data_IF_253648773316
#
_entry.id   IF_253648773316
#
_cell.length_a   1.000
_cell.length_b   1.000
_cell.length_c   1.000
_cell.angle_alpha   90.00
_cell.angle_beta   90.00
_cell.angle_gamma   90.00
#
_symmetry.space_group_name_H-M   'P 1'
#
loop_
_entity.id
_entity.type
_entity.pdbx_description
1 polymer ?
#
# COMPACT_ATOMS: atom_id res chain seq x y z
N UNK A 1 7.17 6.12 20.12
CA UNK A 1 7.36 4.78 19.38
C UNK A 1 8.34 5.56 17.99
N UNK A 2 9.56 4.72 17.78
CA UNK A 2 10.54 5.45 16.93
C UNK A 2 9.62 5.41 15.38
N UNK A 3 9.50 6.74 14.66
CA UNK A 3 9.26 6.46 12.96
C UNK A 3 10.65 5.87 12.47
N UNK A 4 9.81 5.48 11.23
CA UNK A 4 10.94 5.26 9.71
C UNK A 4 10.93 5.50 8.84
N UNK A 5 12.18 6.17 8.12
CA UNK A 5 12.52 6.47 7.24
C UNK A 5 12.88 6.34 6.27
N UNK A 6 12.41 6.33 4.99
CA UNK A 6 12.57 5.56 3.72
C UNK A 6 13.04 6.32 2.62
N UNK A 7 14.35 6.86 2.75
CA UNK A 7 14.75 7.86 1.52
C UNK A 7 15.10 6.95 0.21
N UNK A 8 14.28 7.06 -0.88
CA UNK A 8 14.58 6.16 -2.10
C UNK A 8 14.57 7.12 -3.41
N UNK A 9 16.04 7.08 -3.81
CA UNK A 9 16.51 7.72 -5.10
C UNK A 9 16.68 6.50 -5.66
N UNK A 10 16.08 7.06 -7.14
CA UNK A 10 15.85 5.90 -8.31
C UNK A 10 15.92 6.65 -10.09
N UNK A 11 16.95 6.78 -10.04
CA UNK A 11 17.43 6.75 -11.78
C UNK A 11 17.74 5.58 -12.51
N UNK A 12 17.56 5.79 -13.87
CA UNK A 12 18.62 4.78 -14.63
C UNK A 12 19.40 5.68 -14.76
N UNK A 13 21.23 5.07 -15.13
CA UNK A 13 22.48 5.56 -15.28
C UNK A 13 22.54 5.84 -16.54
N UNK A 14 21.91 5.26 -17.63
CA UNK A 14 21.83 5.20 -18.83
C UNK A 14 21.34 6.64 -19.75
N UNK A 15 21.07 6.24 -21.35
CA UNK A 15 20.72 7.79 -21.76
C UNK A 15 19.28 7.84 -21.92
N UNK A 16 18.50 6.96 -20.97
CA UNK A 16 16.88 7.37 -20.84
C UNK A 16 17.04 7.90 -19.68
N UNK A 17 17.90 8.35 -18.51
CA UNK A 17 17.92 9.28 -17.56
C UNK A 17 17.26 10.29 -17.75
N UNK A 18 16.16 10.75 -17.00
CA UNK A 18 15.44 12.44 -17.03
C UNK A 18 15.76 13.56 -15.86
N UNK A 19 16.58 12.47 -14.59
CA UNK A 19 16.65 12.77 -13.40
C UNK A 19 17.45 12.78 -12.68
N UNK A 20 18.43 13.70 -12.09
CA UNK A 20 19.76 13.78 -11.27
C UNK A 20 18.90 13.03 -9.70
N UNK A 21 18.49 11.57 -9.41
CA UNK A 21 17.29 11.21 -8.03
C UNK A 21 18.53 11.41 -7.47
N UNK A 22 19.75 10.64 -7.11
CA UNK A 22 20.62 10.31 -5.70
C UNK A 22 21.21 11.89 -5.69
N UNK A 23 21.02 12.90 -6.04
CA UNK A 23 21.61 14.01 -6.07
C UNK A 23 20.73 14.96 -4.92
N UNK A 24 19.82 14.56 -4.67
CA UNK A 24 18.69 15.19 -3.57
C UNK A 24 19.59 14.59 -2.08
N UNK A 25 19.98 13.62 -2.54
CA UNK A 25 20.31 12.64 -1.10
C UNK A 25 21.34 13.31 0.29
N UNK A 26 22.37 13.76 -0.08
CA UNK A 26 22.90 14.40 0.63
C UNK A 26 22.40 15.69 1.01
N UNK A 27 21.79 16.38 0.92
CA UNK A 27 20.54 17.04 0.99
C UNK A 27 19.61 17.23 2.30
N UNK A 28 19.41 15.78 1.86
CA UNK A 28 18.07 14.86 2.73
C UNK A 28 19.15 14.34 4.22
N UNK A 29 20.01 14.16 4.14
CA UNK A 29 20.68 13.49 4.92
C UNK A 29 21.28 14.19 6.06
N UNK A 30 21.23 15.54 5.40
CA UNK A 30 21.70 16.92 6.16
C UNK A 30 20.49 16.79 7.03
N UNK A 31 19.21 16.56 6.89
CA UNK A 31 18.21 17.00 7.97
C UNK A 31 18.28 15.59 8.89
N UNK A 32 17.85 16.40 10.31
CA UNK A 32 18.13 15.62 11.72
C UNK A 32 17.12 14.33 11.57
N UNK A 33 17.12 13.18 12.22
CA UNK A 33 16.15 12.30 11.66
C UNK A 33 14.88 12.19 12.40
N UNK A 34 14.75 12.61 13.28
CA UNK A 34 13.88 13.26 13.98
C UNK A 34 12.77 14.15 13.34
N UNK A 35 13.49 15.35 12.84
CA UNK A 35 12.31 15.93 11.81
C UNK A 35 11.92 15.29 10.41
N UNK A 36 12.98 14.51 10.07
CA UNK A 36 12.42 13.33 9.01
C UNK A 36 11.44 12.41 8.99
N UNK A 37 11.23 11.96 10.37
CA UNK A 37 10.42 11.35 10.72
C UNK A 37 9.38 11.59 11.36
N UNK A 38 8.72 12.73 12.11
CA UNK A 38 8.30 14.03 12.91
C UNK A 38 7.77 12.63 14.00
N UNK A 39 9.10 12.55 14.55
CA UNK A 39 9.09 11.75 15.77
C UNK A 39 10.30 11.95 17.13
N UNK A 40 10.06 11.81 18.08
CA UNK A 40 11.46 12.07 18.71
C UNK A 40 12.81 11.05 17.77
N UNK A 41 12.73 9.80 17.87
CA UNK A 41 13.35 8.98 16.99
C UNK A 41 12.96 8.48 16.06
N UNK A 42 14.61 8.21 15.03
CA UNK A 42 13.48 7.56 13.92
C UNK A 42 14.93 6.73 13.32
N UNK A 43 14.34 5.94 12.86
CA UNK A 43 15.38 4.61 11.98
C UNK A 43 15.18 5.66 10.73
N UNK A 44 16.23 5.89 10.00
CA UNK A 44 16.47 5.78 8.57
C UNK A 44 17.39 4.77 7.71
N UNK A 45 16.24 4.67 6.53
CA UNK A 45 16.98 3.67 5.47
C UNK A 45 17.08 4.55 3.88
N UNK A 46 18.33 4.41 3.70
CA UNK A 46 18.66 4.94 2.31
C UNK A 46 18.75 4.21 1.23
N UNK A 47 18.67 4.17 -0.01
CA UNK A 47 18.23 3.43 -1.31
C UNK A 47 19.06 4.76 -2.49
N UNK A 48 20.00 4.31 -2.47
CA UNK A 48 20.57 5.30 -3.49
C UNK A 48 21.03 4.55 -4.99
N UNK A 49 19.93 4.67 -5.87
CA UNK A 49 19.93 4.28 -7.63
C UNK A 49 20.02 2.97 -7.12
N UNK A 50 19.08 2.22 -6.65
CA UNK A 50 18.80 0.56 -6.16
C UNK A 50 18.99 -0.43 -7.81
N UNK A 51 20.22 -1.18 -7.94
CA UNK A 51 20.14 -2.27 -8.77
C UNK A 51 18.93 -2.90 -9.21
N UNK A 52 18.47 -3.79 -8.24
CA UNK A 52 17.62 -4.62 -7.82
C UNK A 52 16.03 -4.39 -7.70
N UNK A 53 15.02 -4.85 -7.98
CA UNK A 53 13.71 -4.54 -7.50
C UNK A 53 13.53 -4.82 -6.29
N UNK A 54 14.31 -6.62 -6.46
CA UNK A 54 13.86 -7.19 -5.05
C UNK A 54 14.48 -6.53 -3.34
N UNK A 55 15.83 -5.70 -3.82
CA UNK A 55 16.30 -5.01 -2.91
C UNK A 55 15.36 -4.31 -2.42
N UNK A 56 14.61 -3.56 -3.31
CA UNK A 56 14.17 -2.37 -3.02
C UNK A 56 12.64 -2.66 -2.11
N UNK A 57 12.04 -3.93 -2.83
CA UNK A 57 10.90 -4.51 -1.71
C UNK A 57 11.07 -5.27 -0.67
N UNK A 58 12.02 -5.78 -0.38
CA UNK A 58 12.86 -6.22 0.90
C UNK A 58 12.89 -5.11 1.90
N UNK A 59 13.52 -3.65 1.86
CA UNK A 59 13.18 -3.19 2.15
C UNK A 59 12.34 -2.03 2.33
N UNK A 60 11.15 -1.73 1.64
CA UNK A 60 10.41 -1.35 1.96
C UNK A 60 9.40 -2.02 2.70
N UNK A 61 9.47 -3.77 2.46
CA UNK A 61 8.31 -4.47 3.30
C UNK A 61 8.79 -4.45 4.91
N UNK A 62 10.64 -4.36 5.12
CA UNK A 62 10.92 -4.16 6.52
C UNK A 62 10.33 -3.16 6.95
N UNK A 63 9.86 -1.82 6.35
CA UNK A 63 9.90 0.00 6.97
C UNK A 63 8.11 -0.50 7.09
N UNK A 64 7.31 -1.37 6.10
CA UNK A 64 6.22 -1.01 6.18
C UNK A 64 5.65 -1.88 7.43
N UNK A 65 6.74 -3.26 7.73
CA UNK A 65 6.66 -4.00 8.89
C UNK A 65 6.93 -3.59 10.31
N UNK A 66 7.49 -2.37 10.45
CA UNK A 66 7.58 -1.65 11.56
C UNK A 66 6.56 -1.15 12.14
N UNK A 67 6.30 -0.71 13.32
CA UNK A 67 5.50 -0.07 13.81
C UNK A 67 5.67 1.31 14.13
N UNK A 68 4.62 2.04 14.10
CA UNK A 68 4.90 3.84 14.20
C UNK A 68 4.61 4.31 12.98
N UNK A 69 5.22 5.41 13.05
CA UNK A 69 4.97 6.42 11.67
C UNK A 69 5.75 5.93 10.36
N UNK A 70 5.55 6.00 9.52
CA UNK A 70 6.55 5.87 8.13
C UNK A 70 6.56 7.04 7.35
N UNK A 71 7.52 7.27 6.99
CA UNK A 71 7.29 8.80 5.86
C UNK A 71 8.73 7.72 4.86
N UNK A 72 8.16 7.77 3.64
CA UNK A 72 9.03 7.71 2.51
C UNK A 72 8.98 8.93 1.72
N UNK A 73 10.62 9.21 1.26
CA UNK A 73 10.94 10.00 0.58
C UNK A 73 11.09 9.72 -0.52
N UNK A 74 10.59 9.94 -1.51
CA UNK A 74 10.83 8.44 -3.09
C UNK A 74 10.78 10.27 -4.11
N UNK A 75 12.78 10.31 -4.98
CA UNK A 75 12.44 10.93 -6.11
C UNK A 75 13.09 9.52 -6.91
N UNK A 76 12.66 10.22 -8.36
CA UNK A 76 12.74 9.32 -9.21
C UNK A 76 12.17 9.30 -10.55
N UNK A 77 12.36 8.72 -10.94
CA UNK A 77 11.82 8.75 -13.20
C UNK A 77 10.58 7.54 -13.13
N UNK A 78 9.84 7.59 -13.78
CA UNK A 78 8.64 7.03 -14.10
C UNK A 78 8.46 6.29 -15.34
N UNK A 79 8.75 5.33 -15.83
CA UNK A 79 8.60 4.11 -17.11
C UNK A 79 7.34 3.93 -17.21
N UNK A 80 6.26 3.74 -18.36
CA UNK A 80 5.57 2.76 -18.24
C UNK A 80 5.99 1.65 -19.52
N UNK A 81 4.99 0.41 -18.89
CA UNK A 81 5.03 -1.06 -19.21
C UNK A 81 4.01 -1.02 -20.85
N UNK A 82 5.07 -0.97 -21.24
CA UNK A 82 3.83 -0.51 -23.19
C UNK A 82 3.19 -2.14 -23.15
N UNK A 83 3.20 -3.02 -22.89
CA UNK A 83 2.31 -4.40 -23.01
C UNK A 83 1.19 -4.49 -21.69
N UNK A 84 1.22 -4.49 -20.59
CA UNK A 84 0.39 -4.14 -19.36
C UNK A 84 0.20 -3.04 -19.09
N UNK A 85 0.80 -1.59 -19.70
CA UNK A 85 0.31 0.02 -19.58
C UNK A 85 0.30 0.15 -17.62
N UNK A 86 1.25 -0.20 -16.94
CA UNK A 86 1.27 -0.10 -15.64
C UNK A 86 2.70 1.08 -15.63
N UNK A 87 2.85 1.88 -14.83
CA UNK A 87 3.99 2.73 -14.34
C UNK A 87 4.44 1.76 -13.38
N UNK A 88 5.88 2.06 -13.98
CA UNK A 88 7.08 1.59 -13.33
C UNK A 88 8.24 2.13 -12.27
N UNK A 89 8.42 2.37 -11.79
CA UNK A 89 10.30 3.11 -11.06
C UNK A 89 11.08 2.76 -11.27
N UNK A 90 11.78 3.12 -12.00
CA UNK A 90 12.72 3.27 -13.01
C UNK A 90 14.11 3.49 -11.76
N UNK A 91 14.93 1.88 -12.10
CA UNK A 91 16.00 1.47 -11.08
C UNK A 91 17.43 1.94 -11.89
N UNK A 92 18.51 1.53 -11.38
CA UNK A 92 19.99 2.17 -12.35
C UNK A 92 20.04 1.49 -13.20
N UNK A 93 19.92 -0.19 -13.58
CA UNK A 93 19.86 -0.55 -15.00
C UNK A 93 18.88 -0.75 -15.40
N UNK A 94 17.46 -0.13 -15.18
CA UNK A 94 16.15 0.02 -16.36
C UNK A 94 16.91 0.68 -17.44
N UNK A 95 16.35 -0.45 -18.59
CA UNK A 95 16.36 0.34 -19.90
C UNK A 95 14.64 0.06 -20.37
N UNK A 96 14.77 0.76 -21.68
CA UNK A 96 13.15 0.37 -22.03
C UNK A 96 12.70 -0.61 -22.81
N UNK A 97 14.13 -2.13 -23.33
CA UNK A 97 14.20 -3.27 -23.45
C UNK A 97 14.36 -3.87 -21.58
N UNK A 98 14.15 -3.64 -20.86
CA UNK A 98 14.31 -4.44 -19.37
C UNK A 98 13.84 -4.09 -18.29
N UNK A 99 13.24 -2.91 -19.18
CA UNK A 99 11.97 -2.19 -17.65
C UNK A 99 11.17 -3.69 -16.69
N UNK A 100 10.56 -4.72 -17.49
CA UNK A 100 9.43 -5.45 -17.09
C UNK A 100 10.34 -6.29 -15.66
N UNK A 101 11.68 -6.68 -16.15
CA UNK A 101 12.46 -6.94 -15.56
C UNK A 101 13.40 -6.51 -14.11
N UNK A 102 13.42 -4.94 -14.49
CA UNK A 102 14.74 -4.64 -14.02
C UNK A 102 13.80 -2.93 -13.10
N UNK A 103 12.81 -2.67 -13.36
CA UNK A 103 12.02 -1.61 -12.73
C UNK A 103 11.16 -2.26 -11.76
N UNK A 104 11.15 -1.03 -10.83
CA UNK A 104 9.82 -1.69 -9.58
C UNK A 104 8.42 -1.28 -10.09
N UNK A 105 8.00 -2.38 -10.33
CA UNK A 105 5.99 -1.70 -10.43
C UNK A 105 5.75 -0.94 -9.17
N UNK A 106 4.66 0.17 -9.89
CA UNK A 106 4.44 1.12 -9.00
C UNK A 106 3.29 0.38 -7.76
N UNK A 107 2.66 -0.45 -8.55
CA UNK A 107 1.55 -1.39 -7.53
C UNK A 107 1.79 -1.76 -6.91
N UNK A 108 3.67 -2.31 -6.65
CA UNK A 108 3.80 -3.10 -5.78
C UNK A 108 4.08 -2.30 -4.43
N UNK A 109 4.04 -0.80 -4.56
CA UNK A 109 4.49 -0.31 -3.30
C UNK A 109 3.19 0.13 -2.77
N UNK A 110 2.42 0.43 -3.47
CA UNK A 110 0.68 0.48 -3.27
C UNK A 110 0.85 -0.87 -2.31
N UNK A 111 0.96 -1.91 -2.86
CA UNK A 111 0.48 -3.19 -2.05
C UNK A 111 1.21 -3.57 -0.50
N UNK A 112 3.29 -3.16 -0.81
CA UNK A 112 3.11 -3.24 0.54
C UNK A 112 3.14 -2.29 1.63
N UNK A 113 2.38 -1.21 1.10
CA UNK A 113 2.35 0.22 2.27
C UNK A 113 0.56 -0.49 2.02
N UNK A 114 -0.09 -1.31 1.58
CA UNK A 114 -1.76 -1.60 1.96
C UNK A 114 -2.08 -1.50 3.57
N UNK A 115 -1.60 -2.22 4.44
CA UNK A 115 -2.24 -2.62 5.74
C UNK A 115 -1.43 -1.86 6.24
N UNK A 116 -0.85 -0.33 6.14
CA UNK A 116 -0.10 0.87 6.85
C UNK A 116 -1.54 1.77 6.96
N UNK A 117 -1.75 2.01 8.57
CA UNK A 117 -2.58 3.61 8.69
C UNK A 117 -2.11 4.94 7.74
N UNK A 118 -3.25 5.40 7.41
CA UNK A 118 -2.86 6.91 6.55
C UNK A 118 -2.43 8.02 8.02
N UNK A 119 -2.79 7.73 9.10
CA UNK A 119 -2.38 8.45 10.58
C UNK A 119 -1.15 8.33 10.41
N UNK A 120 -0.45 7.57 9.91
CA UNK A 120 1.77 6.84 10.53
C UNK A 120 2.13 6.25 8.96
N UNK A 121 1.33 7.04 8.03
CA UNK A 121 2.03 6.67 6.58
C UNK A 121 1.60 7.91 5.43
N UNK A 122 3.06 8.22 5.38
CA UNK A 122 3.20 9.22 4.09
C UNK A 122 3.86 8.89 2.89
N UNK A 123 3.96 9.30 1.59
CA UNK A 123 4.71 9.12 0.80
C UNK A 123 5.00 10.65 -0.12
N UNK A 124 6.63 10.85 0.17
CA UNK A 124 7.07 12.56 -0.01
C UNK A 124 6.89 11.96 -1.60
N UNK A 125 6.55 12.46 -2.43
CA UNK A 125 7.11 12.45 -3.82
C UNK A 125 7.57 13.44 -4.64
N UNK A 126 9.01 13.56 -5.65
CA UNK A 126 9.14 13.55 -6.80
C UNK A 126 10.06 12.97 -7.69
N UNK A 127 8.59 12.84 -8.90
CA UNK A 127 8.98 12.23 -9.74
C UNK A 127 8.97 12.68 -10.93
N UNK A 128 9.62 11.91 -12.11
CA UNK A 128 9.80 12.20 -13.62
C UNK A 128 9.22 11.22 -14.61
N UNK A 129 8.51 11.81 -15.60
CA UNK A 129 8.02 10.51 -16.61
C UNK A 129 8.68 11.16 -17.68
N UNK A 130 8.50 10.34 -18.70
CA UNK A 130 9.07 10.46 -20.02
C UNK A 130 7.30 10.74 -20.84
N UNK A 131 7.25 11.51 -21.66
CA UNK A 131 6.23 11.81 -22.47
C UNK A 131 4.97 10.61 -22.66
N UNK A 132 5.24 9.28 -22.54
CA UNK A 132 4.40 8.15 -22.59
C UNK A 132 3.79 8.11 -21.39
N UNK A 133 4.77 7.96 -20.50
CA UNK A 133 4.22 7.45 -18.84
C UNK A 133 3.61 8.93 -18.43
N UNK A 134 4.10 10.17 -18.77
CA UNK A 134 3.30 12.16 -18.60
C UNK A 134 1.96 11.10 -18.96
N UNK A 135 1.54 10.85 -20.57
CA UNK A 135 0.07 10.78 -20.58
C UNK A 135 -0.48 10.01 -19.80
N UNK A 136 -0.44 8.83 -19.89
CA UNK A 136 -0.98 8.18 -19.24
C UNK A 136 -1.19 8.06 -17.40
N UNK A 137 -0.32 8.77 -16.70
CA UNK A 137 -0.31 9.65 -15.31
C UNK A 137 -1.33 10.47 -15.31
N UNK A 138 -1.52 11.36 -16.39
CA UNK A 138 -2.32 12.61 -16.81
C UNK A 138 -4.03 11.93 -16.85
N UNK A 139 -4.08 11.23 -17.49
CA UNK A 139 -4.88 10.27 -18.22
C UNK A 139 -5.75 9.65 -17.07
N UNK A 140 -4.60 8.80 -16.58
CA UNK A 140 -5.22 7.32 -15.50
C UNK A 140 -5.18 7.51 -14.26
N UNK A 141 -3.86 8.66 -14.12
CA UNK A 141 -3.90 8.77 -12.14
C UNK A 141 -2.18 8.16 -12.30
N UNK A 142 -2.40 7.90 -10.70
CA UNK A 142 -1.01 7.17 -10.08
C UNK A 142 -1.38 6.87 -8.88
N UNK A 143 -2.26 5.57 -8.40
CA UNK A 143 -2.94 5.26 -7.33
C UNK A 143 -1.78 4.64 -5.91
N UNK A 144 -1.91 5.28 -5.42
CA UNK A 144 -0.56 4.75 -3.61
C UNK A 144 -1.64 4.00 -2.89
N UNK A 145 -2.68 4.07 -3.16
CA UNK A 145 -3.70 3.15 -2.37
C UNK A 145 -4.65 3.78 -1.13
N UNK A 146 -5.60 3.85 -0.87
CA UNK A 146 -6.33 4.95 0.15
C UNK A 146 -5.51 5.28 1.38
N UNK A 147 -4.87 4.32 1.85
CA UNK A 147 -4.40 4.44 3.33
C UNK A 147 -3.14 5.06 3.38
N UNK A 148 -3.08 6.18 1.90
CA UNK A 148 -1.08 6.94 2.29
C UNK A 148 -1.32 7.94 2.14
N UNK A 149 -0.90 8.84 2.84
CA UNK A 149 -0.96 10.22 2.24
C UNK A 149 0.13 10.42 1.67
N UNK A 150 -0.37 10.99 0.06
CA UNK A 150 0.98 11.44 -0.71
C UNK A 150 0.45 13.26 -1.21
N UNK A 151 2.08 13.40 -0.71
CA UNK A 151 2.67 14.98 -1.39
C UNK A 151 3.52 14.79 -2.07
N UNK A 152 3.40 15.49 -2.97
CA UNK A 152 4.60 15.82 -4.57
C UNK A 152 4.24 16.01 -5.72
N UNK A 153 4.72 16.14 -6.71
CA UNK A 153 4.94 16.24 -7.69
C UNK A 153 5.31 14.81 -8.86
N UNK A 154 4.30 14.85 -10.14
CA UNK A 154 4.99 14.27 -11.32
C UNK A 154 4.82 15.14 -12.33
N UNK A 155 6.34 15.16 -12.62
CA UNK A 155 6.78 16.13 -13.64
C UNK A 155 6.85 15.87 -15.37
N UNK A 156 6.80 16.18 -16.28
CA UNK A 156 7.43 15.64 -17.49
C UNK A 156 8.40 15.71 -17.45
N UNK A 157 8.93 15.05 -18.98
CA UNK A 157 10.48 15.03 -19.27
C UNK A 157 10.80 16.93 -19.46
N UNK A 158 12.10 17.33 -18.97
CA UNK A 158 12.46 18.68 -19.01
C UNK A 158 12.84 18.80 -20.88
N UNK A 159 12.29 18.09 -21.93
CA UNK A 159 12.91 18.23 -23.33
C UNK A 159 14.39 18.58 -23.65
N UNK A 160 14.78 19.49 -24.14
CA UNK A 160 16.09 19.65 -24.63
C UNK A 160 16.89 20.58 -23.69
N UNK A 161 16.79 20.36 -22.33
CA UNK A 161 17.23 21.24 -20.96
C UNK A 161 18.35 20.20 -20.47
N UNK A 162 18.80 19.17 -20.76
CA UNK A 162 19.54 18.68 -19.97
C UNK A 162 18.83 17.40 -19.03
N UNK A 163 19.72 16.73 -17.95
CA UNK A 163 18.90 16.04 -16.86
C UNK A 163 18.06 17.31 -15.81
N UNK A 164 17.00 16.87 -15.27
CA UNK A 164 15.77 17.15 -14.71
C UNK A 164 16.91 17.34 -13.19
N UNK A 165 16.58 18.50 -12.31
CA UNK A 165 17.05 18.45 -10.84
C UNK A 165 15.95 17.94 -10.02
N UNK A 166 15.89 16.93 -9.07
CA UNK A 166 14.84 17.17 -8.03
C UNK A 166 14.24 18.40 -7.11
N UNK A 167 13.62 19.31 -7.82
CA UNK A 167 13.84 20.75 -7.06
C UNK A 167 12.86 20.67 -5.82
N UNK A 168 11.95 20.13 -6.15
CA UNK A 168 10.62 19.68 -4.88
C UNK A 168 11.43 19.37 -3.96
N UNK A 169 11.93 17.74 -3.83
CA UNK A 169 12.66 17.20 -3.00
C UNK A 169 13.45 17.95 -2.48
N UNK A 170 14.57 18.93 -2.90
CA UNK A 170 15.66 19.52 -2.17
C UNK A 170 15.18 21.25 -1.85
N UNK A 171 13.84 21.43 -2.16
CA UNK A 171 13.06 22.05 -1.26
C UNK A 171 12.47 21.77 0.14
N UNK A 172 11.74 20.77 0.32
CA UNK A 172 11.42 19.74 1.07
C UNK A 172 12.25 19.84 2.00
N UNK A 173 13.70 19.18 2.03
CA UNK A 173 14.80 19.00 2.19
C UNK A 173 15.26 20.02 2.96
N UNK A 174 15.20 21.62 2.60
CA UNK A 174 15.84 22.89 2.94
C UNK A 174 15.11 23.62 3.86
N UNK A 175 13.26 23.42 3.47
CA UNK A 175 12.30 23.60 4.94
C UNK A 175 12.31 22.69 6.24
N UNK A 176 12.71 21.35 5.65
CA UNK A 176 13.30 21.04 6.89
C UNK A 176 14.36 21.17 7.63
N UNK A 177 15.42 21.27 7.18
CA UNK A 177 16.98 22.05 7.81
C UNK A 177 16.56 22.43 8.71
N UNK A 178 15.55 23.59 9.10
CA UNK A 178 15.46 24.43 10.03
C UNK A 178 14.88 23.56 11.25
N UNK A 179 14.95 22.25 11.16
CA UNK A 179 14.70 21.71 12.36
C UNK A 179 13.37 21.80 12.83
N UNK A 180 11.97 22.55 12.64
CA UNK A 180 10.78 22.26 12.37
C UNK A 180 9.95 21.63 11.40
N UNK A 181 9.49 20.05 11.57
CA UNK A 181 8.54 19.86 10.85
C UNK A 181 7.55 20.36 10.99
N UNK A 182 6.68 21.26 9.75
CA UNK A 182 5.06 21.66 9.96
C UNK A 182 4.34 19.88 9.30
N UNK A 183 3.01 20.28 9.40
CA UNK A 183 1.97 19.15 8.81
C UNK A 183 2.59 18.97 7.32
N UNK A 184 2.47 17.97 6.73
CA UNK A 184 3.05 17.57 5.33
C UNK A 184 1.95 18.23 4.16
N UNK A 185 0.85 18.40 4.42
CA UNK A 185 0.14 19.18 3.20
C UNK A 185 0.72 20.82 3.22
N UNK A 186 0.86 21.32 4.51
CA UNK A 186 1.98 22.57 5.31
C UNK A 186 3.07 22.61 4.12
N UNK A 187 4.01 21.64 4.79
CA UNK A 187 5.14 21.37 3.56
C UNK A 187 5.49 21.35 2.59
N UNK A 188 4.33 20.92 2.11
CA UNK A 188 3.53 20.72 0.69
C UNK A 188 3.36 22.03 0.14
N UNK A 189 2.82 22.81 0.18
CA UNK A 189 2.32 23.98 0.25
C UNK A 189 3.71 25.27 -0.21
N UNK A 190 4.16 25.02 0.89
CA UNK A 190 5.33 25.74 1.24
C UNK A 190 6.50 25.15 0.32
N UNK A 191 7.15 24.42 0.08
CA UNK A 191 7.50 23.76 -1.35
C UNK A 191 7.15 24.02 -2.52
N UNK A 192 6.08 23.63 -3.02
CA UNK A 192 5.45 24.14 -4.21
C UNK A 192 5.83 25.98 -4.52
N UNK A 193 5.10 26.78 -3.42
CA UNK A 193 5.29 28.09 -3.54
C UNK A 193 6.75 28.74 -3.46
N UNK A 194 7.54 28.10 -3.01
CA UNK A 194 8.98 28.45 -3.50
C UNK A 194 9.73 28.41 -4.54
N UNK A 195 9.23 27.58 -5.73
CA UNK A 195 9.57 27.16 -6.93
C UNK A 195 8.30 26.96 -7.74
N UNK A 196 7.87 27.75 -8.01
CA UNK A 196 6.39 28.25 -8.85
C UNK A 196 6.92 27.73 -10.72
N UNK A 197 8.08 28.37 -10.67
CA UNK A 197 8.33 27.97 -12.25
C UNK A 197 8.75 26.88 -12.48
N UNK A 198 8.94 25.90 -11.61
CA UNK A 198 9.16 24.87 -11.88
C UNK A 198 8.16 23.43 -11.31
N UNK A 199 7.47 24.16 -10.64
CA UNK A 199 5.73 23.05 -10.72
C UNK A 199 5.15 23.74 -11.92
N UNK A 200 5.30 24.96 -12.61
CA UNK A 200 4.33 24.70 -13.90
C UNK A 200 3.93 23.77 -14.57
N UNK A 201 3.05 23.62 -15.12
CA UNK A 201 2.97 21.77 -15.56
C UNK A 201 3.12 20.75 -15.46
N UNK A 202 3.14 20.43 -14.19
CA UNK A 202 3.52 19.41 -12.57
C UNK A 202 2.00 19.12 -12.54
N UNK A 203 1.93 17.46 -12.05
CA UNK A 203 0.98 17.43 -11.64
C UNK A 203 0.96 16.99 -10.49
N UNK A 204 0.22 18.08 -9.48
CA UNK A 204 0.52 17.84 -7.97
C UNK A 204 -0.04 16.74 -7.25
N UNK A 205 0.22 16.36 -5.81
CA UNK A 205 0.13 15.81 -5.19
C UNK A 205 0.00 15.86 -3.53
N UNK A 206 -1.43 16.03 -3.28
CA UNK A 206 -1.42 16.53 -1.97
C UNK A 206 -2.56 15.71 -1.52
N UNK A 207 -3.64 14.40 -1.80
CA UNK A 207 -4.86 13.98 -1.18
C UNK A 207 -3.96 12.40 -0.92
N UNK A 208 -4.88 11.62 0.39
CA UNK A 208 -5.02 10.55 0.20
C UNK A 208 -5.40 9.50 -0.82
N UNK A 209 -4.39 8.62 -1.43
CA UNK A 209 -4.02 7.77 -2.12
C UNK A 209 -3.56 8.18 -3.65
N UNK A 210 -2.87 9.56 -3.60
CA UNK A 210 -2.28 10.07 -4.83
C UNK A 210 -3.53 10.72 -6.03
N UNK A 211 -3.27 10.60 -7.20
CA UNK A 211 -4.35 11.11 -8.11
C UNK A 211 -4.97 10.11 -8.94
N UNK A 212 -6.09 10.50 -9.08
CA UNK A 212 -6.97 10.23 -9.44
C UNK A 212 -7.85 10.59 -10.58
N UNK A 213 -7.98 10.83 -11.42
CA UNK A 213 -8.72 11.62 -12.54
C UNK A 213 -10.27 12.00 -12.17
N UNK A 214 -10.96 12.67 -12.38
CA UNK A 214 -12.37 12.91 -12.20
C UNK A 214 -13.09 11.96 -13.13
N UNK A 215 -13.28 10.92 -12.76
CA UNK A 215 -14.30 9.98 -14.04
C UNK A 215 -14.33 8.69 -13.65
N UNK A 216 -13.61 8.20 -13.44
CA UNK A 216 -13.68 6.67 -12.36
C UNK A 216 -15.13 7.02 -11.31
N UNK A 217 -15.91 5.98 -11.26
CA UNK A 217 -17.17 5.79 -9.88
C UNK A 217 -16.71 6.11 -8.60
N UNK A 218 -15.78 7.14 -8.22
CA UNK A 218 -16.11 7.36 -6.84
C UNK A 218 -17.22 7.92 -5.97
N UNK A 219 -17.90 7.03 -5.35
CA UNK A 219 -19.08 7.28 -4.88
C UNK A 219 -18.51 8.67 -3.95
N UNK A 220 -19.36 9.68 -3.63
CA UNK A 220 -18.59 10.78 -3.13
C UNK A 220 -19.01 10.65 -1.40
N UNK A 221 -17.68 10.95 -0.67
CA UNK A 221 -17.98 10.38 0.78
C UNK A 221 -19.14 11.78 1.22
N UNK A 222 -19.54 11.20 2.32
CA UNK A 222 -20.06 12.43 3.16
C UNK A 222 -19.68 13.31 3.59
N UNK A 223 -19.54 14.46 2.81
CA UNK A 223 -18.96 16.01 3.86
C UNK A 223 -19.98 16.62 4.89
N UNK A 224 -19.59 16.31 6.27
CA UNK A 224 -20.53 17.19 6.53
C UNK A 224 -20.57 18.65 7.08
N UNK A 225 -21.24 19.67 6.97
CA UNK A 225 -21.32 20.81 6.96
C UNK A 225 -20.67 21.50 8.00
N UNK A 226 -19.79 22.57 7.83
CA UNK A 226 -19.28 23.02 8.98
C UNK A 226 -20.56 23.69 10.04
N UNK A 227 -19.99 23.99 11.59
CA UNK A 227 -20.62 24.81 12.18
C UNK A 227 -20.90 26.49 12.55
N UNK A 228 -21.94 26.81 12.00
CA UNK A 228 -22.34 28.09 12.35
C UNK A 228 -21.79 28.62 13.60
N UNK A 229 -21.42 29.58 13.89
CA UNK A 229 -21.27 30.20 15.46
C UNK A 229 -22.85 31.23 15.46
N UNK A 230 -23.24 30.56 16.25
CA UNK A 230 -24.61 31.14 17.16
C UNK A 230 -23.94 31.48 18.47
N UNK A 231 -24.56 33.21 18.59
CA UNK A 231 -23.90 34.34 19.52
C UNK A 231 -24.76 33.54 21.28
N UNK A 232 -24.16 34.31 22.22
CA UNK A 232 -24.29 34.14 23.89
C UNK A 232 -25.48 34.90 23.65
N UNK A 233 -26.44 34.47 24.86
CA UNK A 233 -26.89 35.52 26.22
C UNK A 233 -27.91 34.52 26.43
N UNK A 234 -27.93 35.08 27.98
CA UNK A 234 -28.71 34.40 28.85
C UNK A 234 -28.18 33.50 30.24
N UNK A 235 -28.19 34.03 31.54
CA UNK A 235 -27.62 33.78 32.92
C UNK A 235 -29.00 32.65 33.26
N UNK A 236 -28.63 31.88 34.25
CA UNK A 236 -29.87 31.86 35.48
C UNK A 236 -28.76 30.31 36.40
N UNK A 237 -29.03 30.43 38.23
CA UNK A 237 -27.73 29.63 38.49
C UNK A 237 -28.34 28.42 39.13
N UNK A 238 -28.46 27.64 40.04
CA UNK A 238 -28.25 25.97 39.83
C UNK A 238 -29.25 25.35 40.54
N UNK A 239 -29.68 24.28 40.54
CA UNK A 239 -29.99 23.05 41.85
C UNK A 239 -29.49 21.78 41.80
N UNK A 240 -28.76 21.32 42.69
CA UNK A 240 -28.42 20.25 42.88
C UNK A 240 -28.49 18.62 42.79
N UNK A 241 -27.51 17.82 42.18
CA UNK A 241 -27.39 16.55 41.99
C UNK A 241 -28.98 15.22 41.63
N UNK A 242 -28.13 13.72 40.78
CA UNK A 242 -27.50 13.02 41.47
C UNK A 242 -26.38 12.15 40.62
N UNK A 243 -25.49 11.44 41.43
CA UNK A 243 -24.24 10.98 40.55
C UNK A 243 -24.98 10.05 39.31
N UNK A 244 -24.30 9.91 38.38
CA UNK A 244 -24.37 8.50 37.39
C UNK A 244 -23.05 8.54 36.65
N UNK A 245 -23.22 6.68 36.81
CA UNK A 245 -22.29 5.23 36.45
C UNK A 245 -21.54 6.23 34.85
N UNK A 246 -20.04 5.54 35.49
CA UNK A 246 -19.29 5.68 33.86
C UNK A 246 -19.74 5.33 32.50
N UNK A 247 -19.64 6.05 31.48
CA UNK A 247 -20.51 6.37 29.99
C UNK A 247 -19.49 5.03 29.70
N UNK A 248 -19.86 3.97 28.45
CA UNK A 248 -18.60 3.24 27.87
C UNK A 248 -18.12 4.04 26.77
N UNK A 249 -17.08 4.10 26.90
CA UNK A 249 -16.10 4.85 25.34
C UNK A 249 -16.56 4.13 23.78
N UNK A 250 -16.02 5.59 23.00
CA UNK A 250 -17.08 4.98 21.88
C UNK A 250 -16.62 4.08 21.14
N UNK A 251 -17.32 3.61 20.20
CA UNK A 251 -16.95 2.20 19.23
C UNK A 251 -16.48 2.48 18.35
N UNK A 252 -15.06 2.52 17.45
CA UNK A 252 -14.73 3.39 15.88
C UNK A 252 -15.73 2.79 15.00
N UNK A 253 -16.47 3.59 14.12
CA UNK A 253 -17.53 3.45 13.50
C UNK A 253 -16.59 2.64 12.18
N UNK A 254 -15.28 1.88 12.44
CA UNK A 254 -14.11 1.76 11.17
C UNK A 254 -14.33 0.20 11.77
N UNK A 255 -15.31 -1.08 10.95
CA UNK A 255 -14.84 -2.22 10.88
C UNK A 255 -13.30 -2.93 10.91
N UNK A 256 -12.26 -2.55 10.33
CA UNK A 256 -11.10 -2.74 10.04
C UNK A 256 -10.42 -2.31 10.77
N UNK A 257 -10.55 -0.95 11.66
CA UNK A 257 -9.81 -0.77 12.78
C UNK A 257 -9.98 -1.32 13.94
N UNK A 258 -11.78 -2.18 14.45
CA UNK A 258 -11.52 -2.39 15.51
C UNK A 258 -10.79 -4.12 15.06
N UNK A 259 -11.07 -4.23 14.38
CA UNK A 259 -10.10 -5.76 13.69
C UNK A 259 -8.78 -5.77 13.90
N UNK A 260 -8.03 -4.24 13.42
CA UNK A 260 -6.77 -4.42 13.50
C UNK A 260 -6.39 -4.03 14.88
N UNK A 261 -6.96 -3.75 15.77
CA UNK A 261 -6.82 -3.10 17.03
C UNK A 261 -6.82 -4.83 18.02
N UNK A 262 -7.63 -5.42 17.52
CA UNK A 262 -8.07 -6.73 17.97
C UNK A 262 -6.64 -7.71 17.46
N UNK A 263 -6.61 -7.53 16.91
CA UNK A 263 -5.08 -8.60 15.91
C UNK A 263 -4.01 -7.48 16.73
N UNK A 264 -3.82 -6.55 16.83
CA UNK A 264 -2.33 -5.94 17.27
C UNK A 264 -2.37 -6.27 18.87
N UNK A 265 -3.59 -6.59 19.58
CA UNK A 265 -3.75 -7.09 20.82
C UNK A 265 -3.58 -8.57 20.82
N UNK A 266 -3.25 -8.85 20.16
CA UNK A 266 -3.06 -10.47 20.26
C UNK A 266 -4.29 -11.65 19.88
N UNK A 267 -5.36 -10.91 20.01
CA UNK A 267 -6.18 -11.36 20.31
C UNK A 267 -7.14 -11.60 19.19
N UNK A 268 -6.72 -12.31 18.46
CA UNK A 268 -7.11 -13.37 16.73
C UNK A 268 -8.47 -13.69 16.63
N UNK A 269 -8.55 -14.10 17.49
CA UNK A 269 -10.23 -15.01 17.52
C UNK A 269 -11.46 -13.98 17.94
N UNK A 270 -10.87 -12.89 18.37
CA UNK A 270 -12.01 -11.61 18.58
C UNK A 270 -11.87 -10.87 17.17
N UNK A 271 -10.74 -10.96 16.67
CA UNK A 271 -10.84 -10.31 15.25
C UNK A 271 -11.39 -11.50 14.40
N UNK A 272 -10.95 -12.47 14.47
CA UNK A 272 -11.93 -13.24 13.25
C UNK A 272 -13.29 -13.27 13.24
N UNK A 273 -13.69 -13.04 14.66
CA UNK A 273 -15.70 -13.12 15.09
C UNK A 273 -15.87 -11.52 14.89
N UNK A 274 -15.54 -10.80 15.01
CA UNK A 274 -15.29 -9.38 13.99
C UNK A 274 -15.95 -9.53 12.78
N UNK A 275 -14.65 -10.01 11.90
CA UNK A 275 -14.56 -10.22 10.97
C UNK A 275 -16.12 -11.37 10.22
N UNK A 276 -16.18 -12.18 10.55
CA UNK A 276 -17.34 -13.10 10.32
C UNK A 276 -18.64 -12.68 10.61
N UNK A 277 -18.56 -11.04 11.70
CA UNK A 277 -20.24 -10.81 11.31
C UNK A 277 -20.36 -10.07 10.72
N UNK A 278 -19.08 -9.54 10.26
CA UNK A 278 -19.48 -8.69 8.92
C UNK A 278 -19.27 -9.07 7.23
N UNK A 279 -18.47 -10.14 7.71
CA UNK A 279 -19.22 -11.10 6.20
C UNK A 279 -20.48 -11.78 6.16
N UNK A 280 -20.89 -12.32 7.72
CA UNK A 280 -22.13 -12.61 7.53
C UNK A 280 -23.31 -11.54 7.07
N UNK A 281 -23.07 -10.18 7.30
CA UNK A 281 -24.14 -8.94 7.04
C UNK A 281 -23.81 -8.52 5.44
N UNK A 282 -22.84 -8.71 4.89
CA UNK A 282 -22.40 -8.62 3.49
C UNK A 282 -23.12 -9.81 2.83
N UNK A 283 -23.07 -11.12 3.25
CA UNK A 283 -24.19 -11.94 2.63
C UNK A 283 -25.53 -11.58 2.29
N UNK A 284 -25.62 -11.28 3.57
CA UNK A 284 -27.37 -10.89 4.40
C UNK A 284 -27.83 -9.54 3.12
N UNK A 285 -26.81 -8.31 2.88
CA UNK A 285 -26.87 -7.35 2.65
C UNK A 285 -26.84 -7.59 0.36
N UNK A 286 -25.46 -8.07 0.58
CA UNK A 286 -25.26 -8.32 -0.89
C UNK A 286 -25.59 -9.63 -1.75
N UNK A 287 -25.14 -10.74 -0.89
CA UNK A 287 -25.23 -11.42 -1.48
C UNK A 287 -24.00 -12.42 -1.25
N UNK A 288 -24.00 -13.66 -1.35
CA UNK A 288 -22.55 -14.78 -1.05
C UNK A 288 -22.04 -14.35 -2.03
N UNK A 289 -21.93 -14.09 -3.37
CA UNK A 289 -21.41 -13.61 -4.34
C UNK A 289 -20.80 -12.59 -4.76
N UNK A 290 -21.06 -11.55 -3.98
CA UNK A 290 -20.28 -10.56 -3.58
C UNK A 290 -19.16 -9.67 -3.29
N UNK A 291 -18.60 -8.78 -4.17
CA UNK A 291 -16.93 -8.53 -3.37
C UNK A 291 -17.10 -7.86 -2.56
N UNK A 292 -18.08 -7.95 -1.77
CA UNK A 292 -18.03 -7.45 -0.28
C UNK A 292 -18.27 -8.62 0.62
N UNK A 293 -18.62 -9.79 0.12
CA UNK A 293 -18.88 -10.92 0.59
C UNK A 293 -17.17 -12.00 0.87
N UNK A 294 -16.30 -11.36 -0.51
CA UNK A 294 -15.47 -12.11 -0.88
C UNK A 294 -14.64 -11.67 -0.14
N UNK A 295 -14.39 -10.26 0.04
CA UNK A 295 -13.29 -9.25 0.85
C UNK A 295 -13.48 -9.27 2.22
N UNK A 296 -14.46 -9.84 3.02
CA UNK A 296 -14.57 -10.58 4.54
C UNK A 296 -13.74 -11.80 4.29
N UNK A 297 -14.03 -12.66 3.75
CA UNK A 297 -14.05 -13.79 3.57
C UNK A 297 -12.24 -14.27 3.34
N UNK A 298 -11.44 -13.17 2.38
CA UNK A 298 -10.23 -12.75 2.41
C UNK A 298 -9.77 -12.42 3.51
N UNK A 299 -10.19 -11.45 4.18
CA UNK A 299 -9.55 -10.95 5.91
C UNK A 299 -9.72 -12.35 6.65
N UNK A 300 -10.94 -12.85 6.53
CA UNK A 300 -11.23 -13.90 7.69
C UNK A 300 -9.30 -15.00 7.37
N UNK A 301 -9.30 -15.36 5.80
CA UNK A 301 -8.42 -16.05 5.46
C UNK A 301 -6.80 -15.42 6.34
N UNK A 302 -6.98 -14.28 6.04
CA UNK A 302 -5.91 -13.69 6.94
C UNK A 302 -5.34 -13.63 8.19
N UNK A 303 -6.67 -13.23 8.68
CA UNK A 303 -6.25 -13.73 10.31
C UNK A 303 -6.03 -15.05 11.00
N UNK A 304 -6.50 -15.85 10.15
CA UNK A 304 -6.16 -17.42 10.34
C UNK A 304 -4.32 -17.74 10.37
N UNK A 305 -4.26 -17.14 9.19
CA UNK A 305 -2.26 -16.73 9.03
C UNK A 305 -1.94 -15.93 10.73
N UNK A 306 -2.33 -15.00 10.60
CA UNK A 306 -1.90 -14.00 11.83
C UNK A 306 -2.18 -15.41 12.77
N UNK A 307 -2.94 -15.54 13.11
CA UNK A 307 -3.26 -16.66 14.48
C UNK A 307 -2.01 -17.93 14.52
N UNK A 308 -1.97 -18.01 13.10
CA UNK A 308 -0.86 -19.03 13.09
C UNK A 308 -1.49 -20.37 12.35
N UNK A 309 -2.35 -20.53 12.06
CA UNK A 309 -3.35 -21.52 11.29
C UNK A 309 -3.20 -21.59 10.18
N UNK A 310 -2.35 -22.03 9.40
CA UNK A 310 -1.76 -22.30 8.29
C UNK A 310 -2.94 -23.10 7.40
N UNK A 311 -3.47 -24.28 8.51
CA UNK A 311 -4.58 -25.26 7.71
C UNK A 311 -5.96 -24.14 7.44
N UNK A 312 -6.23 -23.53 8.06
CA UNK A 312 -7.55 -22.69 8.34
C UNK A 312 -7.42 -21.86 7.08
N UNK A 313 -6.11 -20.83 7.09
CA UNK A 313 -6.06 -19.97 6.14
C UNK A 313 -5.92 -20.63 4.64
N UNK A 314 -5.14 -21.98 4.71
CA UNK A 314 -5.47 -22.47 3.56
C UNK A 314 -6.93 -23.03 2.96
N UNK A 315 -7.66 -23.46 3.91
CA UNK A 315 -9.15 -23.89 3.67
C UNK A 315 -9.81 -22.65 3.16
N UNK A 316 -9.68 -21.74 3.89
CA UNK A 316 -10.40 -19.89 3.58
C UNK A 316 -9.98 -19.68 2.36
N UNK A 317 -8.86 -19.77 2.19
CA UNK A 317 -8.30 -19.16 0.29
C UNK A 317 -8.55 -20.06 -0.71
N UNK A 318 -8.81 -21.29 -0.14
CA UNK A 318 -9.21 -22.27 -1.33
C UNK A 318 -10.95 -22.42 -1.69
N UNK A 319 -11.60 -21.85 -0.74
CA UNK A 319 -12.92 -21.35 -1.15
C UNK A 319 -12.97 -20.30 -1.52
N UNK A 320 -12.45 -18.93 -1.45
CA UNK A 320 -12.30 -17.94 -2.43
C UNK A 320 -12.35 -17.87 -3.89
N UNK A 321 -10.92 -18.86 -3.45
CA UNK A 321 -10.96 -19.59 -4.98
C UNK A 321 -11.91 -20.13 -6.04
N UNK A 322 -12.43 -21.22 -5.16
CA UNK A 322 -13.47 -21.77 -5.77
C UNK A 322 -15.13 -20.97 -5.95
N UNK A 323 -15.20 -20.14 -5.02
CA UNK A 323 -16.50 -18.94 -4.84
C UNK A 323 -15.76 -18.22 -6.05
N UNK A 324 -14.97 -17.59 -6.32
CA UNK A 324 -14.81 -16.79 -7.65
C UNK A 324 -14.96 -17.18 -8.83
N UNK A 325 -14.50 -18.37 -9.13
CA UNK A 325 -14.76 -19.36 -9.99
C UNK A 325 -16.45 -19.60 -10.18
N UNK A 326 -16.73 -20.11 -9.43
CA UNK A 326 -18.04 -20.49 -9.52
C UNK A 326 -19.10 -19.16 -10.08
N UNK A 327 -18.51 -17.85 -9.43
CA UNK A 327 -19.34 -16.56 -10.37
C UNK A 327 -18.99 -16.05 -11.37
N UNK A 328 -18.10 -17.13 -12.22
CA UNK A 328 -17.74 -17.10 -13.54
C UNK A 328 -16.48 -16.36 -13.70
N UNK A 329 -16.02 -16.04 -12.76
CA UNK A 329 -14.48 -15.02 -13.01
C UNK A 329 -13.61 -16.18 -13.77
N UNK A 330 -13.03 -15.38 -14.44
CA UNK A 330 -11.95 -16.10 -15.40
C UNK A 330 -10.92 -16.90 -14.87
N UNK A 331 -10.67 -17.78 -15.32
CA UNK A 331 -9.46 -18.67 -14.67
C UNK A 331 -7.95 -17.71 -14.50
N UNK A 332 -7.79 -16.97 -15.66
CA UNK A 332 -6.86 -15.81 -15.58
C UNK A 332 -6.93 -14.79 -14.28
N UNK A 333 -8.13 -14.61 -14.18
CA UNK A 333 -8.44 -13.40 -13.37
C UNK A 333 -7.50 -12.73 -12.38
N UNK A 334 -6.83 -12.02 -12.15
CA UNK A 334 -5.86 -11.70 -11.48
C UNK A 334 -6.05 -12.31 -9.80
N UNK A 335 -7.19 -11.90 -9.34
CA UNK A 335 -8.29 -12.08 -8.17
C UNK A 335 -7.75 -13.71 -7.74
N UNK A 336 -8.31 -14.38 -8.98
CA UNK A 336 -8.43 -15.91 -8.80
C UNK A 336 -7.15 -16.44 -8.32
N UNK A 337 -5.95 -15.99 -9.40
CA UNK A 337 -4.68 -15.97 -9.79
C UNK A 337 -4.01 -16.28 -8.06
N UNK A 338 -4.30 -15.26 -7.59
CA UNK A 338 -4.06 -13.98 -6.21
C UNK A 338 -4.48 -15.24 -5.26
N UNK A 339 -5.66 -16.32 -5.53
CA UNK A 339 -6.67 -16.94 -4.48
C UNK A 339 -6.04 -18.20 -4.18
N UNK A 340 -5.54 -18.41 -5.49
CA UNK A 340 -4.76 -19.79 -5.48
C UNK A 340 -3.36 -20.03 -5.15
N UNK A 341 -2.53 -18.71 -5.43
CA UNK A 341 -1.44 -17.90 -4.71
C UNK A 341 -1.14 -18.29 -3.38
N UNK A 342 -2.09 -17.84 -2.45
CA UNK A 342 -2.06 -17.51 -1.46
C UNK A 342 -2.35 -19.25 -0.33
N UNK A 343 -3.64 -20.00 -1.01
CA UNK A 343 -3.92 -21.49 -0.20
C UNK A 343 -2.82 -22.39 -0.88
N UNK A 344 -1.66 -22.26 -2.26
CA UNK A 344 -0.24 -22.49 -2.00
C UNK A 344 0.57 -22.26 -0.97
N UNK A 345 0.40 -20.71 -0.94
CA UNK A 345 1.74 -20.63 0.31
C UNK A 345 1.46 -21.08 1.51
N UNK A 346 0.23 -21.13 1.72
CA UNK A 346 -0.13 -21.30 2.83
C UNK A 346 -0.28 -22.92 3.72
N UNK A 347 -0.54 -23.87 2.40
CA UNK A 347 -0.41 -25.25 2.21
C UNK A 347 0.84 -25.83 2.77
N UNK A 348 2.04 -25.10 1.92
CA UNK A 348 3.11 -25.57 1.78
C UNK A 348 3.69 -25.22 3.63
N UNK A 349 3.07 -24.52 4.49
CA UNK A 349 3.34 -23.62 5.77
C UNK A 349 3.08 -24.79 6.68
N UNK A 350 1.98 -26.08 6.37
CA UNK A 350 1.25 -26.76 7.42
C UNK A 350 2.30 -28.15 7.72
N UNK A 351 2.50 -27.74 8.76
CA UNK A 351 3.52 -28.69 9.47
C UNK A 351 2.86 -30.21 9.86
N UNK A 352 1.56 -30.36 10.13
CA UNK A 352 0.94 -31.53 10.22
C UNK A 352 1.18 -31.90 8.74
N UNK A 353 1.41 -33.20 8.51
CA UNK A 353 1.50 -34.07 7.32
C UNK A 353 0.25 -35.04 7.01
N UNK A 354 -1.00 -34.42 8.03
CA UNK A 354 -2.07 -35.05 7.52
C UNK A 354 -3.24 -34.60 7.26
N UNK A 355 -2.88 -33.02 7.49
CA UNK A 355 -3.45 -32.25 7.30
C UNK A 355 -3.26 -31.87 5.97
N UNK A 356 -1.85 -31.09 5.42
CA UNK A 356 -1.32 -31.12 4.06
C UNK A 356 -2.07 -32.54 3.21
N UNK A 357 -1.82 -33.55 3.69
CA UNK A 357 -2.36 -34.59 2.11
C UNK A 357 -4.31 -34.12 2.46
N UNK A 358 -4.55 -33.84 3.43
CA UNK A 358 -6.18 -33.85 3.56
C UNK A 358 -6.38 -32.32 2.55
N UNK A 359 -5.60 -31.14 2.48
CA UNK A 359 -5.83 -29.89 1.58
C UNK A 359 -5.37 -30.49 0.67
N UNK A 360 -4.51 -30.68 0.02
CA UNK A 360 -3.45 -31.07 -1.15
C UNK A 360 -4.24 -31.65 -2.45
N UNK A 361 -5.33 -32.12 -2.32
CA UNK A 361 -5.65 -32.39 -3.24
C UNK A 361 -6.72 -31.45 -4.36
N UNK A 362 -7.00 -30.87 -3.33
CA UNK A 362 -8.27 -29.63 -3.73
C UNK A 362 -7.18 -28.32 -4.07
N UNK A 363 -6.30 -28.43 -3.77
CA UNK A 363 -5.03 -27.14 -4.00
C UNK A 363 -4.40 -27.44 -5.64
N UNK A 364 -4.51 -28.91 -5.45
CA UNK A 364 -3.95 -29.48 -6.97
C UNK A 364 -5.00 -29.26 -8.09
N UNK A 365 -6.31 -29.67 -7.66
CA UNK A 365 -7.24 -29.49 -8.83
C UNK A 365 -7.32 -28.18 -8.98
N UNK A 366 -7.38 -27.03 -8.43
CA UNK A 366 -7.47 -25.92 -8.27
C UNK A 366 -6.18 -25.15 -8.94
N UNK A 367 -4.92 -25.77 -8.89
CA UNK A 367 -4.04 -25.31 -9.58
C UNK A 367 -3.70 -26.01 -11.08
N UNK A 368 -4.43 -27.02 -11.51
CA UNK A 368 -4.90 -27.61 -12.65
C UNK A 368 -5.54 -26.94 -13.44
N UNK A 369 -6.55 -26.11 -12.93
CA UNK A 369 -7.59 -25.21 -13.57
C UNK A 369 -6.57 -23.86 -13.63
N UNK A 370 -6.09 -23.52 -12.81
CA UNK A 370 -5.42 -22.21 -11.94
C UNK A 370 -3.82 -22.07 -12.40
N UNK A 371 -3.12 -22.45 -13.47
CA UNK A 371 -1.54 -22.80 -13.80
C UNK A 371 -1.21 -21.02 -13.48
N UNK A 372 -1.57 -20.72 -13.32
CA UNK A 372 -0.96 -19.01 -12.79
C UNK A 372 0.60 -18.70 -13.85
N UNK A 373 0.89 -17.71 -13.42
CA UNK A 373 2.18 -17.16 -14.57
C UNK A 373 3.17 -17.73 -14.56
N UNK A 374 3.33 -18.35 -13.22
CA UNK A 374 5.14 -19.40 -13.27
C UNK A 374 4.26 -20.53 -13.08
N UNK A 375 5.93 -20.71 -14.44
CA UNK A 375 5.89 -22.25 -14.71
C UNK A 375 6.27 -23.47 -13.39
N UNK A 376 5.22 -24.73 -13.31
CA UNK A 376 5.91 -25.49 -12.24
C UNK A 376 5.48 -25.53 -11.08
N UNK A 377 4.29 -24.61 -10.78
CA UNK A 377 3.48 -24.30 -9.16
C UNK A 377 2.54 -26.04 -8.88
N UNK A 378 2.02 -26.44 -10.34
CA UNK A 378 1.10 -27.85 -10.65
C UNK A 378 2.21 -29.15 -10.10
N UNK A 379 3.82 -28.95 -10.63
CA UNK A 379 4.49 -30.11 -10.76
C UNK A 379 5.06 -29.93 -9.37
N UNK A 380 4.90 -28.59 -8.15
CA UNK A 380 5.14 -28.86 -7.24
C UNK A 380 4.51 -28.96 -6.17
N UNK A 381 3.22 -28.78 -6.28
CA UNK A 381 1.96 -29.56 -5.26
C UNK A 381 2.09 -31.15 -5.68
N UNK A 382 2.29 -31.29 -6.47
CA UNK A 382 2.09 -32.87 -7.36
C UNK A 382 3.13 -33.98 -6.46
N UNK A 383 4.55 -33.47 -6.82
CA UNK A 383 5.56 -33.76 -6.08
C UNK A 383 5.57 -33.24 -4.75
N UNK A 384 5.34 -32.80 -3.84
CA UNK A 384 5.39 -32.75 -2.12
C UNK A 384 3.69 -33.30 -2.13
N UNK A 385 2.82 -33.76 -2.65
CA UNK A 385 1.76 -34.73 -2.30
C UNK A 385 1.99 -36.18 -2.38
N UNK A 386 3.15 -36.47 -3.46
CA UNK A 386 3.40 -37.58 -3.70
C UNK A 386 4.57 -38.02 -2.31
N UNK A 387 5.49 -37.06 -1.99
CA UNK A 387 6.85 -37.51 -0.96
C UNK A 387 5.43 -37.87 0.23
N UNK A 388 4.51 -36.84 0.64
CA UNK A 388 3.76 -36.88 1.82
C UNK A 388 2.93 -38.65 1.89
N UNK A 389 2.18 -38.83 0.80
CA UNK A 389 2.00 -39.69 0.13
C UNK A 389 2.49 -41.33 0.44
N UNK A 390 4.07 -41.20 0.52
CA UNK A 390 5.08 -41.97 0.58
C UNK A 390 5.97 -42.12 2.40
N UNK A 391 5.15 -41.38 2.83
CA UNK A 391 5.62 -41.07 4.47
C UNK A 391 4.86 -41.98 4.94
N UNK A 392 5.06 -43.22 5.68
CA UNK A 392 4.67 -43.96 6.06
C UNK A 392 3.52 -43.62 7.97
#
# INVERSE_FOLDING_TARGET
MPGTVLLLAASPLGRGRLVDAAGVLPVLAAVAPAVLSGTDTANVVELADPLEPQAVLTRLRAAAATPGPLTVYLTGQLHLDRRQHQPHLALARTTPATLRYTALPWHWIREELRLRSAADTALVLDLHADAETWRHVTERGLDAGRTTAVYGRIAPAAGRRGLAEPAYMKTVATLLRSGHRPPLGVLHEQAVGRIPEETRGNLLLADAGGFVPAGSPVRPAHVPPPPVPTAVAGTTPPAPAPAHAPVPAPRSDDPHAAIAAAVRAGRHGEADGLAARYEAEAVGVYGPASEQAWHWSEVRADLAMFAGDAVRSCRAWLAVAEARLAAGQAVDAPAVETAVDRAHHQWTRIKDTARARELGPALAELRLRVPGRRRGALENVQRQLRQLQGTP
#
